data_IF_709168824530
#
_entry.id   IF_709168824530
#
_cell.length_a   1.000
_cell.length_b   1.000
_cell.length_c   1.000
_cell.angle_alpha   90.00
_cell.angle_beta   90.00
_cell.angle_gamma   90.00
#
_symmetry.space_group_name_H-M   'P 1'
#
loop_
_entity.id
_entity.type
_entity.pdbx_description
1 polymer ?
#
# COMPACT_ATOMS: atom_id res chain seq x y z
N UNK A 1 -52.82 11.44 -45.24
CA UNK A 1 -52.43 11.19 -44.04
C UNK A 1 -51.60 9.75 -44.22
N UNK A 2 -49.99 10.80 -43.57
CA UNK A 2 -48.68 9.80 -43.93
C UNK A 2 -47.85 10.84 -43.89
N UNK A 3 -47.85 12.03 -42.87
CA UNK A 3 -46.26 12.97 -42.66
C UNK A 3 -45.88 12.57 -41.49
N UNK A 4 -46.22 12.05 -40.48
CA UNK A 4 -46.39 12.36 -38.72
C UNK A 4 -45.25 11.23 -38.73
N UNK A 5 -44.44 10.04 -39.80
CA UNK A 5 -43.62 9.47 -39.25
C UNK A 5 -42.27 9.33 -39.24
N UNK A 6 -42.06 10.24 -40.56
CA UNK A 6 -41.18 10.61 -40.70
C UNK A 6 -40.05 11.25 -40.27
N UNK A 7 -40.62 12.22 -39.21
CA UNK A 7 -40.31 13.32 -38.30
C UNK A 7 -39.47 12.27 -36.97
N UNK A 8 -40.20 11.30 -36.34
CA UNK A 8 -40.43 10.55 -35.41
C UNK A 8 -38.93 9.69 -35.42
N UNK A 9 -38.60 9.00 -36.58
CA UNK A 9 -37.12 8.30 -36.97
C UNK A 9 -36.20 9.28 -37.40
N UNK A 10 -36.38 10.61 -37.30
CA UNK A 10 -35.16 11.73 -37.09
C UNK A 10 -35.32 11.88 -36.28
N UNK A 11 -35.85 12.16 -34.97
CA UNK A 11 -35.95 12.76 -33.90
C UNK A 11 -35.32 11.50 -33.00
N UNK A 12 -35.51 10.29 -33.43
CA UNK A 12 -34.92 8.95 -32.73
C UNK A 12 -33.68 8.30 -32.51
N UNK A 13 -33.52 8.76 -33.98
CA UNK A 13 -31.94 9.07 -34.35
C UNK A 13 -31.02 10.18 -33.81
N UNK A 14 -31.83 11.51 -33.79
CA UNK A 14 -31.01 12.44 -32.95
C UNK A 14 -30.41 12.29 -31.28
N UNK A 15 -31.54 11.52 -30.60
CA UNK A 15 -31.51 11.28 -29.80
C UNK A 15 -30.77 10.33 -28.79
N UNK A 16 -30.76 9.18 -29.73
CA UNK A 16 -30.00 7.95 -29.49
C UNK A 16 -28.33 8.34 -29.14
N UNK A 17 -27.74 9.66 -30.47
CA UNK A 17 -26.08 10.23 -30.45
C UNK A 17 -25.97 11.11 -29.22
N UNK A 18 -27.43 11.95 -28.85
CA UNK A 18 -27.23 12.18 -27.56
C UNK A 18 -27.20 11.68 -26.75
N UNK A 19 -27.76 10.82 -26.38
CA UNK A 19 -27.86 10.00 -25.33
C UNK A 19 -26.39 9.27 -24.94
N UNK A 20 -25.73 8.82 -26.07
CA UNK A 20 -24.56 8.14 -26.12
C UNK A 20 -23.43 8.94 -25.58
N UNK A 21 -23.61 10.76 -26.14
CA UNK A 21 -22.59 11.37 -25.79
C UNK A 21 -22.77 11.70 -24.56
N UNK A 22 -23.50 11.55 -24.20
CA UNK A 22 -24.23 11.72 -22.63
C UNK A 22 -23.87 10.64 -21.29
N UNK A 23 -23.95 9.16 -22.20
CA UNK A 23 -23.15 8.52 -21.45
C UNK A 23 -21.86 8.77 -21.26
N UNK A 24 -21.08 8.51 -22.60
CA UNK A 24 -19.40 8.95 -22.36
C UNK A 24 -18.99 10.15 -21.69
N UNK A 25 -19.61 11.03 -21.81
CA UNK A 25 -19.54 12.23 -20.98
C UNK A 25 -19.92 12.33 -19.36
N UNK A 26 -20.39 11.59 -18.84
CA UNK A 26 -20.74 10.71 -17.38
C UNK A 26 -19.36 9.66 -17.16
N UNK A 27 -20.03 8.96 -18.27
CA UNK A 27 -18.94 7.61 -17.77
C UNK A 27 -16.88 8.25 -17.62
N UNK A 28 -16.58 9.15 -18.63
CA UNK A 28 -15.18 9.88 -18.50
C UNK A 28 -14.87 10.78 -17.39
N UNK A 29 -16.36 11.29 -16.52
CA UNK A 29 -16.40 11.71 -15.55
C UNK A 29 -16.42 10.89 -14.13
N UNK A 30 -16.80 9.90 -14.34
CA UNK A 30 -16.84 9.01 -13.13
C UNK A 30 -16.08 7.55 -12.85
N UNK A 31 -15.15 7.47 -14.22
CA UNK A 31 -14.09 6.17 -14.31
C UNK A 31 -12.75 7.09 -13.22
N UNK A 32 -12.43 7.93 -13.58
CA UNK A 32 -11.15 8.16 -12.94
C UNK A 32 -11.07 8.76 -11.20
N UNK A 33 -12.89 8.99 -10.96
CA UNK A 33 -12.79 9.49 -9.89
C UNK A 33 -12.64 7.79 -8.82
N UNK A 34 -13.03 6.95 -9.30
CA UNK A 34 -13.29 5.85 -8.38
C UNK A 34 -11.21 5.06 -8.30
N UNK A 35 -10.40 5.84 -8.98
CA UNK A 35 -9.18 5.25 -8.72
C UNK A 35 -8.76 6.02 -7.87
N UNK A 36 -8.75 6.73 -7.47
CA UNK A 36 -8.62 7.90 -6.28
C UNK A 36 -8.51 7.80 -5.11
N UNK A 37 -9.41 6.90 -4.60
CA UNK A 37 -9.74 6.49 -3.23
C UNK A 37 -8.77 4.90 -2.58
N UNK A 38 -7.07 4.81 -3.32
CA UNK A 38 -6.52 3.78 -2.69
C UNK A 38 -5.53 4.91 -1.96
N UNK A 39 -6.24 4.80 -0.85
CA UNK A 39 -5.50 5.37 0.40
C UNK A 39 -3.77 4.91 0.57
N UNK A 40 -2.72 4.89 0.46
CA UNK A 40 -1.81 4.46 1.13
C UNK A 40 -1.83 4.34 2.51
N UNK A 41 -1.10 2.89 2.76
CA UNK A 41 -1.17 2.80 4.49
C UNK A 41 -0.13 3.77 4.68
N UNK A 42 -0.16 4.74 5.85
CA UNK A 42 0.88 5.29 6.13
C UNK A 42 2.09 4.19 6.97
N UNK A 43 3.63 4.91 6.54
CA UNK A 43 4.35 3.65 7.29
C UNK A 43 4.39 3.70 8.73
N UNK A 44 4.85 2.77 9.41
CA UNK A 44 3.94 2.58 10.85
C UNK A 44 5.77 3.66 11.77
N UNK A 45 5.75 4.73 12.27
CA UNK A 45 6.65 5.00 12.76
C UNK A 45 6.99 4.27 14.25
N UNK A 46 8.49 3.80 14.17
CA UNK A 46 9.14 3.00 14.85
C UNK A 46 9.84 3.82 15.78
N UNK A 47 10.23 5.15 15.72
CA UNK A 47 10.86 6.04 16.78
C UNK A 47 12.68 5.64 16.63
N UNK A 48 12.70 5.88 18.11
CA UNK A 48 14.37 4.86 18.56
C UNK A 48 14.70 3.73 18.13
N UNK A 49 13.54 3.00 18.00
CA UNK A 49 13.69 1.52 17.61
C UNK A 49 14.41 1.10 16.51
N UNK A 50 13.58 2.18 15.22
CA UNK A 50 14.59 1.88 14.13
C UNK A 50 16.20 1.72 13.61
N UNK A 51 16.29 1.74 14.50
CA UNK A 51 18.55 2.10 14.89
C UNK A 51 18.65 0.74 15.06
N UNK A 52 17.82 0.04 15.49
CA UNK A 52 18.32 -1.43 15.92
C UNK A 52 17.90 -2.50 14.91
N UNK A 53 18.75 -3.47 14.53
CA UNK A 53 18.34 -5.07 13.84
C UNK A 53 17.70 -5.77 14.76
N UNK A 54 17.27 -5.83 15.76
CA UNK A 54 16.95 -6.75 16.99
C UNK A 54 16.52 -6.17 18.00
N UNK A 55 16.15 -5.68 18.39
CA UNK A 55 15.08 -5.37 19.86
C UNK A 55 14.28 -5.89 20.73
N UNK A 56 15.04 -6.98 21.97
CA UNK A 56 14.21 -7.41 22.68
C UNK A 56 13.75 -7.54 23.55
N UNK A 57 13.02 -8.03 24.54
CA UNK A 57 12.93 -7.71 25.90
C UNK A 57 13.58 -8.27 27.32
N UNK A 58 13.87 -9.58 26.49
CA UNK A 58 13.98 -10.60 27.72
C UNK A 58 15.30 -11.59 27.02
N UNK A 59 15.41 -11.93 26.27
CA UNK A 59 16.61 -12.76 25.63
C UNK A 59 16.36 -12.54 23.91
N UNK A 60 17.78 -12.55 23.51
CA UNK A 60 18.30 -12.69 22.10
C UNK A 60 19.17 -14.27 21.98
N UNK A 61 18.65 -15.30 21.34
CA UNK A 61 19.73 -16.43 20.80
C UNK A 61 20.00 -16.57 19.65
N UNK A 62 20.68 -16.83 19.36
CA UNK A 62 21.65 -17.62 18.19
C UNK A 62 22.01 -19.13 18.09
N UNK A 63 21.36 -19.50 17.01
CA UNK A 63 21.41 -21.36 16.85
C UNK A 63 20.79 -21.50 15.47
N UNK A 64 22.04 -21.85 14.49
CA UNK A 64 23.28 -21.80 14.33
C UNK A 64 23.99 -20.69 13.81
N UNK A 65 24.89 -20.09 12.82
CA UNK A 65 25.54 -19.23 12.99
C UNK A 65 24.53 -17.91 11.98
N UNK A 66 24.31 -17.02 12.20
CA UNK A 66 23.41 -16.35 11.46
C UNK A 66 24.18 -15.10 10.95
N UNK A 67 23.93 -14.08 10.19
CA UNK A 67 24.67 -12.68 9.91
C UNK A 67 23.84 -11.28 9.95
N UNK A 68 24.22 -10.54 11.17
CA UNK A 68 23.02 -9.52 11.56
C UNK A 68 24.08 -8.19 11.20
N UNK A 69 23.36 -7.39 10.42
CA UNK A 69 23.86 -6.39 10.05
C UNK A 69 23.07 -5.15 11.28
N UNK A 70 24.00 -4.28 11.90
CA UNK A 70 23.15 -3.30 12.94
C UNK A 70 23.04 -3.51 14.21
N UNK A 71 22.51 -2.47 14.95
CA UNK A 71 22.74 -3.01 16.41
C UNK A 71 21.58 -4.07 16.96
N UNK A 72 22.01 -4.94 17.88
CA UNK A 72 21.40 -5.48 18.92
C UNK A 72 20.53 -5.20 20.33
N UNK A 73 19.85 -4.70 20.22
CA UNK A 73 19.21 -4.23 21.93
C UNK A 73 18.52 -5.31 22.82
N UNK A 74 18.83 -5.16 24.24
CA UNK A 74 17.86 -5.73 24.98
C UNK A 74 17.61 -5.09 25.69
N UNK A 75 16.35 -4.84 26.37
CA UNK A 75 15.69 -3.88 27.62
C UNK A 75 14.70 -4.10 28.07
N UNK A 76 14.23 -4.40 29.35
CA UNK A 76 15.24 -4.26 30.03
C UNK A 76 16.49 -5.12 30.69
N UNK A 77 16.40 -6.34 30.22
CA UNK A 77 16.68 -7.48 30.39
C UNK A 77 19.01 -7.10 29.96
N UNK A 78 19.66 -7.48 30.36
CA UNK A 78 21.28 -7.06 30.67
C UNK A 78 21.75 -7.86 28.91
N UNK A 79 22.86 -7.18 28.54
CA UNK A 79 23.08 -7.67 27.37
C UNK A 79 24.01 -9.42 27.82
N UNK A 80 24.28 -9.82 28.68
CA UNK A 80 24.64 -11.27 29.02
C UNK A 80 23.11 -12.18 28.51
N UNK A 81 21.89 -12.15 28.32
CA UNK A 81 21.10 -12.14 27.77
C UNK A 81 20.88 -12.32 25.95
N UNK A 82 21.67 -11.83 25.54
CA UNK A 82 22.23 -11.96 24.29
C UNK A 82 23.47 -13.23 23.96
N UNK A 83 23.20 -14.28 23.15
CA UNK A 83 23.56 -15.51 23.70
C UNK A 83 23.58 -16.25 21.77
N UNK A 84 25.05 -16.99 22.01
CA UNK A 84 25.09 -17.72 20.66
C UNK A 84 25.46 -17.09 19.52
N UNK A 85 26.00 -15.71 19.66
CA UNK A 85 26.53 -14.58 18.42
C UNK A 85 28.39 -14.70 18.30
N UNK A 86 28.74 -14.88 17.62
CA UNK A 86 30.29 -15.08 17.24
C UNK A 86 30.76 -13.56 16.92
N UNK A 87 32.08 -13.30 17.13
CA UNK A 87 32.45 -11.57 17.27
C UNK A 87 32.43 -11.03 15.68
N UNK A 88 31.98 -12.43 14.71
CA UNK A 88 32.40 -12.07 13.16
C UNK A 88 30.96 -11.61 12.72
N UNK A 89 29.92 -12.55 13.89
CA UNK A 89 28.24 -12.12 13.48
C UNK A 89 27.62 -11.13 13.30
N UNK A 90 28.07 -10.37 14.08
CA UNK A 90 26.77 -8.82 14.29
C UNK A 90 28.29 -7.97 13.94
N UNK A 91 27.45 -6.72 13.09
CA UNK A 91 28.37 -5.73 12.80
C UNK A 91 27.86 -4.32 13.63
N UNK A 92 27.55 -4.37 14.22
CA UNK A 92 26.47 -3.38 14.63
C UNK A 92 27.20 -3.11 16.12
N UNK A 93 26.84 -1.85 16.65
CA UNK A 93 27.86 -1.58 18.07
C UNK A 93 26.87 -2.09 19.22
#
# INVERSE_FOLDING_TARGET
MKILRTEQAFQLRGSMRALSVRIVAALAVVLPLSVAIAQPLDPVNLGSTANFAILAGSMVSNVPTSAVTGDIGLSPATGGNITGFGLLEVTGS
#
